data_IF_617037725170
#
_entry.id   IF_617037725170
#
_cell.length_a   1.000
_cell.length_b   1.000
_cell.length_c   1.000
_cell.angle_alpha   90.00
_cell.angle_beta   90.00
_cell.angle_gamma   90.00
#
_symmetry.space_group_name_H-M   'P 1'
#
loop_
_entity.id
_entity.type
_entity.pdbx_description
1 polymer ?
#
# COMPACT_ATOMS: atom_id res chain seq x y z
N UNK A 1 33.22 10.21 -16.13
CA UNK A 1 32.51 9.59 -14.85
C UNK A 1 31.23 10.49 -14.49
N UNK A 2 30.09 9.60 -15.08
CA UNK A 2 28.94 10.41 -14.98
C UNK A 2 28.43 10.66 -13.50
N UNK A 3 27.95 11.59 -13.44
CA UNK A 3 27.28 11.94 -12.01
C UNK A 3 26.73 10.81 -11.58
N UNK A 4 27.52 10.72 -10.03
CA UNK A 4 26.09 9.39 -8.89
C UNK A 4 25.65 10.09 -8.80
N UNK A 5 24.22 9.62 -9.54
CA UNK A 5 22.88 10.45 -9.45
C UNK A 5 22.44 10.83 -7.71
N UNK A 6 22.45 11.68 -6.98
CA UNK A 6 22.77 11.18 -5.44
C UNK A 6 20.86 10.78 -5.27
N UNK A 7 20.43 10.08 -5.14
CA UNK A 7 18.90 9.71 -4.90
C UNK A 7 19.47 9.02 -3.41
N UNK A 8 18.33 9.17 -3.09
CA UNK A 8 17.93 8.44 -1.28
C UNK A 8 16.76 7.23 -1.25
N UNK A 9 16.74 6.55 -0.60
CA UNK A 9 16.10 5.41 -0.29
C UNK A 9 14.76 5.81 0.90
N UNK A 10 13.99 5.67 0.38
CA UNK A 10 13.16 6.02 1.49
C UNK A 10 11.93 5.56 1.39
N UNK A 11 11.14 5.46 2.74
CA UNK A 11 9.70 5.17 2.72
C UNK A 11 9.37 6.14 3.53
N UNK A 12 7.22 6.11 3.43
CA UNK A 12 6.22 6.67 4.17
C UNK A 12 5.44 6.19 4.54
N UNK A 13 5.46 6.25 6.19
CA UNK A 13 4.73 5.58 7.39
C UNK A 13 3.71 6.63 7.77
N UNK A 14 3.08 5.98 8.39
CA UNK A 14 1.63 6.50 9.61
C UNK A 14 1.85 6.21 11.15
N UNK A 15 2.30 7.15 11.91
CA UNK A 15 1.82 7.40 12.99
C UNK A 15 0.96 7.42 13.27
N UNK A 16 0.28 7.16 14.11
CA UNK A 16 -1.04 7.20 14.88
C UNK A 16 -1.04 6.71 16.19
N UNK A 17 -1.55 7.28 17.52
CA UNK A 17 -2.16 6.72 18.56
C UNK A 17 -2.64 5.76 18.77
N UNK A 18 -4.22 5.93 17.97
CA UNK A 18 -4.82 4.58 17.83
C UNK A 18 -4.42 3.31 17.40
N UNK A 19 -2.87 3.63 16.81
CA UNK A 19 -2.87 2.25 16.54
C UNK A 19 -2.15 1.11 18.05
N UNK A 20 -2.26 1.73 19.11
CA UNK A 20 -1.77 1.43 20.21
C UNK A 20 -2.48 0.41 20.52
N UNK A 21 -4.16 0.65 19.86
CA UNK A 21 -5.64 0.27 19.91
C UNK A 21 -5.38 -1.05 19.38
N UNK A 22 -4.58 -1.69 18.33
CA UNK A 22 -5.43 -2.20 17.04
C UNK A 22 -4.47 -3.51 17.64
N UNK A 23 -4.87 -4.67 17.72
CA UNK A 23 -4.73 -6.06 17.82
C UNK A 23 -4.07 -6.10 16.40
N UNK A 24 -4.59 -6.06 15.18
CA UNK A 24 -3.54 -6.00 13.81
C UNK A 24 -2.42 -5.59 14.06
N UNK A 25 -2.36 -4.34 14.30
CA UNK A 25 -1.31 -3.78 13.93
C UNK A 25 -0.30 -4.25 15.18
N UNK A 26 -0.49 -4.96 16.35
CA UNK A 26 -0.05 -5.69 17.58
C UNK A 26 0.37 -7.02 16.76
N UNK A 27 0.22 -7.51 15.79
CA UNK A 27 1.16 -8.75 14.99
C UNK A 27 2.29 -8.82 15.06
N UNK A 28 3.09 -9.67 15.50
CA UNK A 28 4.84 -9.78 15.29
C UNK A 28 5.40 -9.49 13.87
N UNK A 29 4.33 -10.00 13.26
CA UNK A 29 4.89 -10.28 12.05
C UNK A 29 4.49 -8.48 11.18
N UNK A 30 4.44 -7.82 11.76
CA UNK A 30 3.86 -6.22 11.20
C UNK A 30 4.48 -5.32 11.66
N UNK A 31 5.30 -5.21 13.08
CA UNK A 31 5.72 -4.51 14.14
C UNK A 31 7.01 -5.56 14.45
N UNK A 32 8.22 -4.67 15.07
CA UNK A 32 9.40 -5.47 16.02
C UNK A 32 8.72 -5.02 17.48
N UNK A 33 8.20 -4.16 17.77
CA UNK A 33 7.67 -4.11 19.12
C UNK A 33 6.20 -3.65 19.29
N UNK A 34 5.53 -4.53 20.00
CA UNK A 34 3.91 -4.26 20.35
C UNK A 34 3.61 -4.03 21.76
N UNK A 35 2.82 -3.09 21.97
CA UNK A 35 1.90 -2.49 20.36
C UNK A 35 2.86 -1.60 20.03
N UNK A 36 2.53 -0.80 18.73
CA UNK A 36 3.46 -0.21 18.32
C UNK A 36 2.62 0.80 17.42
N UNK A 37 2.39 2.34 17.46
CA UNK A 37 1.86 3.79 17.01
C UNK A 37 2.34 3.51 15.61
N UNK A 38 3.15 2.91 15.09
CA UNK A 38 3.31 2.66 13.49
C UNK A 38 2.69 1.85 12.94
N UNK A 39 2.58 2.44 11.23
CA UNK A 39 1.73 1.25 10.64
C UNK A 39 2.61 1.08 10.01
N UNK A 40 2.72 -1.30 10.53
CA UNK A 40 3.50 -1.65 9.73
C UNK A 40 4.86 -1.80 9.52
N UNK A 41 5.46 -1.23 10.53
CA UNK A 41 6.93 -0.70 10.30
C UNK A 41 7.87 -2.09 9.81
N UNK A 42 7.83 -3.14 10.64
CA UNK A 42 8.61 -4.36 9.92
C UNK A 42 8.38 -3.86 8.33
N UNK A 43 7.03 -3.93 7.45
CA UNK A 43 7.08 -4.15 6.20
C UNK A 43 7.70 -2.86 5.69
N UNK A 44 7.76 -2.02 6.50
CA UNK A 44 8.45 -0.78 5.58
C UNK A 44 10.10 -1.10 5.75
N UNK A 45 10.29 -1.58 7.15
CA UNK A 45 11.93 -1.96 7.10
C UNK A 45 12.60 -2.87 6.15
N UNK A 46 11.55 -4.13 5.83
CA UNK A 46 11.89 -4.86 4.83
C UNK A 46 11.94 -4.63 3.24
N UNK A 47 11.06 -3.76 3.37
CA UNK A 47 11.27 -3.63 1.51
C UNK A 47 12.71 -2.24 1.47
N UNK A 48 12.39 -1.46 2.85
CA UNK A 48 14.10 -0.91 2.40
C UNK A 48 15.17 -1.74 2.62
N UNK A 49 15.25 -2.71 3.34
CA UNK A 49 16.62 -3.53 3.35
C UNK A 49 16.54 -4.17 1.98
N UNK A 50 15.19 -4.41 1.27
CA UNK A 50 15.39 -4.46 -0.18
C UNK A 50 15.97 -3.82 -1.06
N UNK A 51 15.75 -2.53 -0.95
CA UNK A 51 15.92 -1.56 -1.66
C UNK A 51 17.21 -1.15 -1.83
N UNK A 52 18.17 -1.59 -0.14
CA UNK A 52 19.27 -1.31 0.12
C UNK A 52 19.95 -1.97 -0.35
N UNK A 53 19.56 -3.58 -0.53
CA UNK A 53 20.79 -4.52 -1.06
C UNK A 53 20.67 -4.49 -2.34
N UNK A 54 19.68 -3.98 -3.21
CA UNK A 54 19.60 -3.55 -4.87
C UNK A 54 20.63 -2.64 -5.35
N UNK A 55 20.50 -1.44 -4.47
CA UNK A 55 21.28 -0.16 -4.84
C UNK A 55 22.43 -0.16 -4.12
N UNK A 56 23.15 -1.14 -3.20
CA UNK A 56 24.14 -1.47 -2.80
C UNK A 56 24.56 -0.17 -1.50
N UNK A 57 23.13 -0.07 -0.89
CA UNK A 57 23.50 0.71 0.17
C UNK A 57 23.79 0.28 1.49
N UNK A 58 24.99 -0.54 1.63
CA UNK A 58 25.52 -1.62 2.39
C UNK A 58 25.04 -1.12 3.66
N UNK A 59 25.62 0.31 4.36
CA UNK A 59 25.38 1.20 5.47
C UNK A 59 24.42 1.04 6.25
N UNK A 60 23.45 1.29 5.12
CA UNK A 60 21.75 1.03 5.38
C UNK A 60 21.68 -0.36 6.06
N UNK A 61 21.88 -1.47 5.00
CA UNK A 61 21.40 -2.74 5.42
C UNK A 61 21.85 -3.11 6.86
N UNK A 62 22.87 -2.98 6.78
CA UNK A 62 23.70 -2.89 8.57
C UNK A 62 22.48 -2.20 9.48
N UNK A 63 22.66 -1.15 9.35
CA UNK A 63 21.38 -0.40 10.46
C UNK A 63 20.48 -1.00 10.34
N UNK A 64 19.69 -0.95 9.22
CA UNK A 64 18.36 -1.96 9.47
C UNK A 64 17.82 -3.03 9.55
N UNK A 65 18.90 -4.17 10.21
CA UNK A 65 19.15 -5.41 10.86
C UNK A 65 18.56 -5.20 12.22
N UNK A 66 18.91 -4.35 12.96
CA UNK A 66 17.91 -3.94 14.26
C UNK A 66 16.66 -3.31 14.24
N UNK A 67 15.35 -4.01 13.62
CA UNK A 67 14.24 -3.41 13.70
C UNK A 67 13.86 -3.00 15.04
N UNK A 68 14.53 -3.25 16.07
CA UNK A 68 13.99 -2.41 17.26
C UNK A 68 14.87 -1.94 17.79
N UNK A 69 15.89 -1.04 17.15
CA UNK A 69 16.59 -0.27 17.14
C UNK A 69 15.87 0.85 16.36
N UNK A 70 15.73 0.63 15.22
CA UNK A 70 15.03 1.13 14.07
C UNK A 70 13.56 1.95 14.92
N UNK A 71 12.79 1.04 15.78
CA UNK A 71 11.29 1.71 16.46
C UNK A 71 11.81 2.78 17.40
N UNK A 72 12.78 2.39 17.90
CA UNK A 72 13.08 3.46 19.14
C UNK A 72 13.53 4.61 18.90
N UNK A 73 14.54 4.28 18.02
CA UNK A 73 14.93 5.95 17.33
C UNK A 73 13.53 6.84 16.48
N UNK A 74 12.74 5.89 15.56
CA UNK A 74 11.79 6.82 15.27
C UNK A 74 10.77 7.10 16.81
N UNK A 75 10.38 6.36 17.46
CA UNK A 75 9.32 6.90 19.06
C UNK A 75 10.25 8.00 19.54
N UNK A 76 11.35 8.14 19.42
CA UNK A 76 12.18 9.33 20.40
C UNK A 76 11.98 10.57 19.72
N UNK A 77 12.50 10.45 17.80
CA UNK A 77 11.97 11.28 17.42
C UNK A 77 10.60 12.31 17.22
N UNK A 78 9.95 10.75 17.26
CA UNK A 78 7.79 11.13 17.39
C UNK A 78 7.56 12.00 18.17
N UNK A 79 8.33 11.29 19.58
CA UNK A 79 7.91 12.47 20.97
C UNK A 79 8.64 13.90 21.05
N UNK A 80 9.69 13.98 20.33
CA UNK A 80 10.52 14.97 20.12
C UNK A 80 9.81 16.39 19.69
N UNK A 81 8.45 15.77 18.36
CA UNK A 81 8.01 16.14 17.63
C UNK A 81 6.81 16.55 18.14
N UNK A 82 6.01 15.59 19.13
CA UNK A 82 5.02 15.88 19.39
C UNK A 82 5.07 17.01 20.95
N UNK A 83 6.50 16.84 21.61
CA UNK A 83 6.72 17.77 22.91
C UNK A 83 6.43 19.55 22.22
N UNK A 84 7.40 19.73 20.92
CA UNK A 84 7.54 20.75 19.76
C UNK A 84 6.04 21.26 19.63
N UNK A 85 5.14 20.54 19.09
CA UNK A 85 4.20 20.63 18.32
C UNK A 85 3.19 21.16 19.52
N UNK A 86 3.01 20.28 20.56
CA UNK A 86 1.94 20.03 21.82
C UNK A 86 0.68 19.13 21.46
N UNK A 87 0.88 18.48 20.02
CA UNK A 87 -0.40 17.54 19.28
C UNK A 87 0.02 16.53 19.22
N UNK A 88 -0.64 15.62 20.18
CA UNK A 88 -0.29 13.77 19.87
C UNK A 88 -1.18 13.58 18.61
N UNK A 89 -1.22 13.40 17.52
CA UNK A 89 -1.99 13.26 16.35
C UNK A 89 -1.91 12.56 14.99
N UNK A 90 -2.28 11.95 14.31
CA UNK A 90 -1.77 11.77 13.21
C UNK A 90 -0.98 12.14 12.06
N UNK A 91 0.08 11.40 12.00
CA UNK A 91 1.27 11.81 11.04
C UNK A 91 1.86 11.11 10.27
N UNK A 92 2.07 11.68 8.88
CA UNK A 92 2.97 10.73 7.75
C UNK A 92 4.96 11.06 8.55
N UNK A 93 5.37 9.77 8.56
CA UNK A 93 6.83 9.97 8.49
C UNK A 93 7.81 9.67 7.22
N UNK A 94 8.07 10.92 7.09
CA UNK A 94 9.13 10.20 5.65
C UNK A 94 10.15 9.63 6.17
N UNK A 95 10.84 8.59 6.10
CA UNK A 95 12.37 8.51 6.42
C UNK A 95 12.89 8.18 5.04
N UNK A 96 14.07 8.94 5.23
CA UNK A 96 15.14 8.93 4.24
C UNK A 96 16.22 8.50 4.73
N UNK A 97 17.16 7.75 4.19
CA UNK A 97 18.22 7.17 3.90
C UNK A 97 19.61 7.46 2.77
N UNK A 98 20.18 8.36 2.76
CA UNK A 98 21.30 8.71 2.28
C UNK A 98 22.43 7.33 2.16
N UNK A 99 23.90 7.13 1.29
CA UNK A 99 24.39 6.41 1.03
C UNK A 99 25.38 5.68 2.52
N UNK A 100 25.07 6.92 3.14
CA UNK A 100 26.27 6.67 4.50
C UNK A 100 25.34 6.64 5.76
N UNK A 101 24.13 5.71 5.32
CA UNK A 101 22.96 5.75 6.16
C UNK A 101 22.76 6.64 7.42
N UNK A 102 22.70 8.21 6.66
CA UNK A 102 22.20 9.02 7.89
C UNK A 102 20.46 9.21 7.65
N UNK A 103 20.01 9.07 8.47
CA UNK A 103 18.64 9.30 8.51
C UNK A 103 18.02 10.47 8.86
N UNK A 104 17.10 10.85 8.08
CA UNK A 104 16.52 11.95 7.61
C UNK A 104 15.20 11.85 7.99
N UNK A 105 14.01 12.24 8.44
CA UNK A 105 12.43 11.98 9.48
C UNK A 105 11.71 13.26 9.37
N UNK A 106 11.01 13.49 8.03
CA UNK A 106 10.58 14.59 7.67
C UNK A 106 8.55 14.17 8.64
N UNK A 107 8.38 15.02 9.21
CA UNK A 107 6.78 14.99 9.63
C UNK A 107 5.84 15.77 9.22
N UNK A 108 4.76 15.28 9.03
CA UNK A 108 3.40 16.27 8.06
C UNK A 108 1.93 15.08 8.63
N UNK A 109 1.69 16.31 9.22
CA UNK A 109 0.18 16.03 9.35
C UNK A 109 -0.87 15.60 8.37
N UNK A 110 -1.48 13.90 8.77
CA UNK A 110 -3.03 13.47 7.77
C UNK A 110 -3.66 13.43 8.40
N UNK A 111 -5.12 13.49 7.99
CA UNK A 111 -6.28 13.13 8.71
C UNK A 111 -6.48 11.92 9.54
N UNK A 112 -6.97 12.50 10.74
CA UNK A 112 -7.58 11.22 11.63
C UNK A 112 -7.88 9.92 10.60
N UNK A 113 -8.01 8.80 10.64
CA UNK A 113 -8.96 7.65 10.12
C UNK A 113 -9.47 6.77 10.93
N UNK A 114 -10.46 6.05 10.65
CA UNK A 114 -10.76 4.46 11.80
C UNK A 114 -9.60 3.27 11.38
N UNK A 115 -9.73 2.59 12.50
CA UNK A 115 -8.71 1.25 12.21
C UNK A 115 -9.54 0.73 10.56
N UNK A 116 -10.55 0.50 10.73
CA UNK A 116 -11.22 -0.01 9.49
C UNK A 116 -10.98 0.38 8.47
N UNK A 117 -9.93 1.68 8.28
CA UNK A 117 -9.68 2.53 6.93
C UNK A 117 -7.80 1.87 6.41
N UNK A 118 -7.38 1.63 7.93
CA UNK A 118 -6.01 1.09 8.30
C UNK A 118 -5.99 -0.45 7.49
N UNK A 119 -7.23 -1.12 8.36
CA UNK A 119 -7.30 -2.77 8.27
C UNK A 119 -8.74 -2.62 7.94
N UNK A 120 -9.20 -2.83 6.83
CA UNK A 120 -10.53 -3.63 6.43
C UNK A 120 -10.94 -4.66 6.31
N UNK A 121 -11.97 -5.18 6.83
CA UNK A 121 -12.05 -6.48 6.99
C UNK A 121 -12.66 -7.36 5.78
N UNK A 122 -12.89 -6.26 4.59
CA UNK A 122 -12.76 -7.04 3.39
C UNK A 122 -12.35 -5.84 2.47
N UNK A 123 -12.43 -6.51 0.86
CA UNK A 123 -12.04 -5.53 0.05
C UNK A 123 -13.48 -5.25 -0.76
N UNK A 124 -14.78 -5.57 -0.61
CA UNK A 124 -15.82 -5.96 -0.70
C UNK A 124 -16.68 -4.19 -1.21
N UNK A 125 -17.42 -3.68 -2.74
CA UNK A 125 -17.05 -2.61 -2.63
C UNK A 125 -18.41 -1.90 -1.85
N UNK A 126 -18.05 -0.89 -1.36
CA UNK A 126 -19.05 -0.19 -0.45
C UNK A 126 -20.33 0.04 -0.68
N UNK A 127 -20.02 0.32 -2.10
CA UNK A 127 -21.75 0.33 -3.07
C UNK A 127 -22.13 -0.82 -3.68
N UNK A 128 -21.84 -2.25 -3.08
CA UNK A 128 -22.19 -3.12 -3.89
C UNK A 128 -24.17 -3.07 -3.77
N UNK A 129 -24.61 -2.71 -4.54
CA UNK A 129 -26.03 -2.69 -4.39
C UNK A 129 -26.02 -4.38 -4.22
N UNK A 130 -26.38 -4.60 -2.93
CA UNK A 130 -26.82 -6.33 -2.65
C UNK A 130 -27.99 -6.45 -3.24
N UNK A 131 -28.05 -7.13 -4.58
CA UNK A 131 -28.87 -7.83 -5.44
C UNK A 131 -29.37 -8.56 -4.81
N UNK A 132 -29.92 -8.94 -3.52
CA UNK A 132 -30.80 -9.65 -3.04
C UNK A 132 -31.66 -10.14 -4.37
N UNK A 133 -31.40 -11.19 -4.96
CA UNK A 133 -32.09 -12.06 -5.89
C UNK A 133 -33.29 -11.49 -4.69
N UNK A 134 -34.39 -11.42 -5.78
CA UNK A 134 -35.43 -11.06 -4.90
C UNK A 134 -36.20 -12.46 -3.94
N UNK A 135 -36.42 -11.62 -2.89
CA UNK A 135 -36.23 -12.92 -1.79
C UNK A 135 -37.39 -14.19 -2.36
N UNK A 136 -36.88 -15.20 -3.02
CA UNK A 136 -38.01 -16.22 -2.77
C UNK A 136 -38.21 -15.83 -1.64
N UNK A 137 -40.08 -16.10 -1.37
CA UNK A 137 -40.59 -15.67 0.14
C UNK A 137 -39.71 -16.78 1.07
N UNK A 138 -39.34 -16.95 2.40
CA UNK A 138 -38.50 -17.72 2.55
C UNK A 138 -39.87 -18.28 3.52
N UNK A 139 -40.03 -20.05 2.85
CA UNK A 139 -41.07 -20.77 3.67
C UNK A 139 -40.60 -21.67 4.45
N UNK A 140 -40.81 -20.80 5.46
CA UNK A 140 -40.04 -21.52 6.56
C UNK A 140 -40.61 -23.16 6.68
N UNK A 141 -39.66 -24.14 7.09
CA UNK A 141 -40.22 -26.08 7.41
C UNK A 141 -41.02 -25.90 8.66
N UNK A 142 -42.28 -26.76 8.51
CA UNK A 142 -42.73 -26.97 9.88
C UNK A 142 -41.94 -27.74 10.86
N UNK A 143 -40.55 -28.12 10.60
CA UNK A 143 -39.97 -29.19 11.46
C UNK A 143 -38.55 -28.41 11.99
N UNK A 144 -38.15 -26.72 11.49
CA UNK A 144 -37.38 -25.77 12.21
C UNK A 144 -38.04 -24.99 12.72
N UNK A 145 -38.46 -24.52 13.98
CA UNK A 145 -39.25 -23.99 14.69
C UNK A 145 -39.33 -22.16 13.74
N UNK A 146 -40.54 -21.75 13.78
CA UNK A 146 -40.93 -20.77 12.90
C UNK A 146 -39.89 -19.54 13.14
N UNK A 147 -40.10 -18.66 11.57
CA UNK A 147 -39.84 -17.51 11.66
C UNK A 147 -40.11 -16.30 12.64
N UNK A 148 -38.52 -15.82 13.28
CA UNK A 148 -39.41 -14.59 14.05
C UNK A 148 -39.49 -13.20 13.55
N UNK A 149 -40.97 -13.57 13.50
CA UNK A 149 -41.62 -12.16 13.16
C UNK A 149 -41.26 -10.86 14.15
N UNK A 150 -40.93 -10.00 13.69
CA UNK A 150 -40.64 -8.53 14.49
C UNK A 150 -41.59 -7.95 14.89
N UNK A 151 -42.42 -7.28 15.53
CA UNK A 151 -43.87 -6.86 15.59
C UNK A 151 -43.46 -5.29 15.64
N UNK A 152 -44.68 -4.85 15.59
CA UNK A 152 -44.34 -3.52 14.87
C UNK A 152 -43.94 -1.97 16.13
N UNK A 153 -43.85 -2.71 17.41
CA UNK A 153 -42.75 -2.30 18.73
C UNK A 153 -41.35 -3.13 18.74
N UNK A 154 -40.98 -3.61 17.82
CA UNK A 154 -40.10 -4.41 17.63
C UNK A 154 -38.69 -3.62 17.04
N UNK A 155 -38.18 -2.96 17.27
CA UNK A 155 -36.86 -1.51 16.79
C UNK A 155 -35.50 -2.56 17.06
N UNK A 156 -34.97 -2.95 16.22
CA UNK A 156 -33.27 -3.22 16.09
C UNK A 156 -32.70 -1.80 16.71
N UNK A 157 -31.80 -1.69 17.29
CA UNK A 157 -30.72 -0.65 17.85
C UNK A 157 -30.26 0.08 16.56
N UNK A 158 -31.03 0.72 16.03
CA UNK A 158 -30.11 1.90 14.74
C UNK A 158 -28.65 2.24 15.31
N UNK A 159 -27.81 2.04 14.70
CA UNK A 159 -26.53 2.47 14.67
C UNK A 159 -26.40 3.79 14.97
N UNK A 160 -26.44 4.22 15.98
CA UNK A 160 -26.60 5.73 16.20
C UNK A 160 -25.00 6.16 15.36
N UNK A 161 -26.03 7.46 14.97
CA UNK A 161 -24.73 8.19 13.94
C UNK A 161 -24.37 7.49 12.59
N UNK A 162 -24.40 6.90 11.67
CA UNK A 162 -23.78 6.34 10.40
C UNK A 162 -22.51 7.73 10.02
N UNK A 163 -21.21 7.38 10.60
CA UNK A 163 -19.94 8.52 10.16
C UNK A 163 -20.13 8.81 9.10
N UNK A 164 -19.46 9.61 8.33
CA UNK A 164 -19.81 10.33 6.88
C UNK A 164 -19.01 9.28 6.41
N UNK A 165 -19.38 9.44 5.07
CA UNK A 165 -18.72 8.22 4.40
C UNK A 165 -17.64 7.99 4.04
N UNK A 166 -16.72 7.22 3.71
CA UNK A 166 -15.22 7.93 3.89
C UNK A 166 -15.48 8.58 2.23
N UNK A 167 -14.38 9.56 2.21
CA UNK A 167 -13.79 10.41 0.75
C UNK A 167 -13.37 9.29 -0.39
N UNK A 168 -14.39 9.53 -1.40
CA UNK A 168 -14.27 8.83 -2.69
C UNK A 168 -13.24 9.14 -3.36
N UNK A 169 -12.33 8.11 -3.63
CA UNK A 169 -10.96 8.97 -5.13
C UNK A 169 -11.65 8.99 -6.36
N UNK A 170 -10.66 9.76 -6.84
CA UNK A 170 -10.85 10.14 -8.48
C UNK A 170 -9.98 9.64 -8.47
N UNK A 171 -9.83 8.29 -9.86
CA UNK A 171 -8.27 7.71 -10.41
C UNK A 171 -8.73 8.23 -11.36
N UNK A 172 -7.69 8.24 -12.27
CA UNK A 172 -7.32 8.17 -14.37
C UNK A 172 -6.66 7.81 -14.49
N UNK A 173 -6.82 7.09 -15.46
CA UNK A 173 -5.34 6.71 -16.14
C UNK A 173 -4.19 7.32 -16.80
N UNK A 174 -3.08 7.01 -16.93
CA UNK A 174 -2.32 7.87 -17.53
C UNK A 174 -2.72 7.64 -19.15
N UNK A 175 -1.98 8.47 -19.70
CA UNK A 175 -1.81 8.63 -20.97
C UNK A 175 -0.79 8.44 -21.65
N UNK A 176 0.25 8.00 -20.97
CA UNK A 176 1.39 7.49 -21.44
C UNK A 176 1.81 6.63 -20.78
N UNK A 177 2.74 5.49 -21.29
CA UNK A 177 3.35 4.52 -20.13
C UNK A 177 4.33 4.66 -19.15
N UNK A 178 4.68 3.93 -18.37
CA UNK A 178 5.78 4.19 -17.42
C UNK A 178 6.75 3.04 -17.93
N UNK A 179 7.38 2.96 -18.08
CA UNK A 179 8.45 1.93 -18.46
C UNK A 179 9.23 1.42 -17.08
N UNK A 180 9.14 -0.40 -16.94
CA UNK A 180 9.26 -0.23 -16.02
C UNK A 180 11.12 -0.39 -15.66
N UNK A 181 11.43 -0.49 -14.04
CA UNK A 181 12.84 0.24 -13.74
C UNK A 181 13.22 -0.12 -12.58
N UNK A 182 14.51 -0.31 -11.65
CA UNK A 182 14.50 -0.22 -10.11
C UNK A 182 14.27 0.61 -9.54
N UNK A 183 13.41 1.80 -10.43
CA UNK A 183 13.11 3.41 -9.74
C UNK A 183 11.67 3.16 -9.75
N UNK A 184 11.22 1.95 -10.31
CA UNK A 184 9.41 1.98 -10.24
C UNK A 184 9.28 0.42 -9.51
N UNK A 185 10.33 -0.36 -9.25
CA UNK A 185 10.52 -1.40 -8.20
C UNK A 185 10.19 -1.32 -7.31
N UNK A 186 11.48 -0.28 -6.73
CA UNK A 186 11.52 -0.01 -5.55
C UNK A 186 11.85 1.32 -5.11
N UNK A 187 11.46 1.94 -3.64
CA UNK A 187 10.99 3.05 -3.38
C UNK A 187 12.29 3.67 -2.80
N UNK A 188 12.33 5.15 -3.76
CA UNK A 188 13.42 5.81 -3.83
C UNK A 188 12.83 7.54 -4.03
N UNK A 189 13.73 8.33 -3.91
CA UNK A 189 13.61 9.70 -4.36
C UNK A 189 13.19 9.88 -6.02
N UNK A 190 14.24 9.57 -6.43
CA UNK A 190 13.94 9.29 -7.84
C UNK A 190 12.78 8.71 -8.66
N UNK A 191 12.12 9.96 -8.68
CA UNK A 191 10.14 10.01 -8.93
C UNK A 191 9.64 11.03 -9.88
N UNK A 192 10.62 11.34 -10.90
CA UNK A 192 10.13 12.03 -12.38
C UNK A 192 9.20 11.26 -13.06
N UNK A 193 9.60 9.77 -12.94
CA UNK A 193 8.40 9.49 -13.60
C UNK A 193 6.86 9.62 -13.00
N UNK A 194 6.67 9.16 -12.25
CA UNK A 194 5.48 9.57 -10.92
C UNK A 194 5.21 11.58 -11.07
N UNK A 195 5.85 11.67 -10.84
CA UNK A 195 5.77 13.08 -11.17
C UNK A 195 5.25 13.78 -12.87
N UNK A 196 5.30 13.43 -13.37
CA UNK A 196 5.61 13.55 -14.88
C UNK A 196 4.06 12.92 -15.13
N UNK A 197 3.65 11.85 -14.67
CA UNK A 197 2.60 11.32 -14.65
C UNK A 197 1.25 11.88 -14.26
N UNK A 198 1.28 12.22 -12.69
CA UNK A 198 0.53 13.70 -11.84
C UNK A 198 0.05 14.81 -12.89
N UNK A 199 1.65 15.45 -13.08
CA UNK A 199 1.34 16.63 -14.29
C UNK A 199 0.60 16.67 -15.42
N UNK A 200 0.53 15.45 -16.25
CA UNK A 200 -0.64 15.11 -17.34
C UNK A 200 -1.89 14.82 -17.03
N UNK A 201 -1.48 14.10 -16.04
CA UNK A 201 -3.05 13.24 -15.76
C UNK A 201 -4.30 14.32 -14.92
N UNK A 202 -3.62 15.18 -14.10
CA UNK A 202 -3.99 15.62 -12.80
C UNK A 202 -4.57 17.38 -13.56
N UNK A 203 -5.84 17.72 -13.43
CA UNK A 203 -5.88 18.81 -13.78
C UNK A 203 -4.87 20.33 -12.39
N UNK A 204 -4.21 21.17 -13.38
CA UNK A 204 -3.87 22.26 -12.69
C UNK A 204 -3.93 22.88 -10.91
N UNK A 205 -5.32 22.97 -11.00
CA UNK A 205 -6.12 23.31 -9.60
C UNK A 205 -6.90 22.51 -9.25
N UNK A 206 -6.72 21.43 -8.36
CA UNK A 206 -7.35 20.13 -8.16
C UNK A 206 -7.98 20.69 -6.92
N UNK A 207 -9.56 20.80 -6.85
CA UNK A 207 -10.41 21.13 -5.72
C UNK A 207 -10.05 19.78 -4.91
N UNK A 208 -9.46 20.05 -3.60
CA UNK A 208 -9.00 18.75 -2.98
C UNK A 208 -7.82 17.94 -3.64
N UNK A 209 -6.45 18.22 -3.12
CA UNK A 209 -5.38 17.23 -3.67
C UNK A 209 -5.67 15.58 -3.11
N UNK A 210 -6.35 15.44 -1.80
CA UNK A 210 -5.96 14.16 -0.86
C UNK A 210 -6.53 13.35 -1.58
N UNK A 211 -7.37 13.11 -2.50
CA UNK A 211 -8.31 11.74 -2.93
C UNK A 211 -8.23 11.27 -4.45
N UNK A 212 -6.83 12.17 -5.30
CA UNK A 212 -6.38 11.97 -6.21
C UNK A 212 -5.26 11.18 -6.98
N UNK A 213 -6.04 10.12 -7.27
CA UNK A 213 -5.18 9.05 -7.85
C UNK A 213 -4.49 8.93 -9.36
N UNK A 214 -3.39 8.54 -9.98
CA UNK A 214 -3.12 8.28 -11.37
C UNK A 214 -2.30 6.70 -11.05
N UNK A 215 -3.35 6.32 -12.35
CA UNK A 215 -2.89 4.34 -12.67
C UNK A 215 -2.17 4.76 -13.87
N UNK A 216 -1.13 4.09 -13.42
CA UNK A 216 0.15 3.39 -14.33
C UNK A 216 0.12 2.19 -14.83
N UNK A 217 0.31 2.43 -16.12
CA UNK A 217 0.86 1.25 -16.87
C UNK A 217 1.86 1.15 -17.98
N UNK A 218 2.42 -0.38 -18.00
CA UNK A 218 3.99 -0.51 -18.52
C UNK A 218 3.89 -0.60 -20.42
N UNK A 219 5.09 -1.17 -20.73
CA UNK A 219 5.29 -0.40 -22.08
C UNK A 219 4.38 -2.16 -22.90
N UNK A 220 3.72 -2.82 -22.13
CA UNK A 220 2.58 -3.75 -22.73
C UNK A 220 1.44 -3.74 -22.27
N UNK A 221 0.72 -2.66 -22.42
CA UNK A 221 -0.15 -2.05 -21.67
C UNK A 221 -0.55 -2.77 -20.42
N UNK A 222 -0.01 -3.18 -19.58
CA UNK A 222 -0.26 -3.59 -18.60
C UNK A 222 -0.20 -2.65 -17.00
N UNK A 223 -1.57 -2.96 -16.44
CA UNK A 223 -1.32 -2.05 -15.46
C UNK A 223 -0.41 -2.20 -14.11
N UNK A 224 0.37 -1.12 -13.48
CA UNK A 224 1.58 -1.64 -12.32
C UNK A 224 1.02 -1.31 -11.14
N UNK A 225 0.93 0.24 -10.55
CA UNK A 225 0.47 0.59 -9.69
C UNK A 225 0.06 1.86 -9.77
N UNK A 226 -0.50 2.81 -8.86
CA UNK A 226 -0.93 4.54 -9.00
C UNK A 226 0.69 4.86 -8.58
N UNK A 227 0.43 6.32 -8.83
CA UNK A 227 1.57 6.74 -8.51
C UNK A 227 1.99 7.42 -7.02
N UNK A 228 1.20 7.01 -6.15
CA UNK A 228 1.45 6.94 -4.43
C UNK A 228 0.46 5.82 -3.51
N UNK A 229 -0.18 5.12 -4.66
CA UNK A 229 -0.94 4.13 -4.05
C UNK A 229 -0.55 2.68 -5.02
N UNK A 230 -1.15 0.98 -4.44
CA UNK A 230 -1.43 -0.01 -5.10
C UNK A 230 -2.74 0.25 -5.26
N UNK A 231 -2.81 -0.34 -6.45
CA UNK A 231 -4.59 -0.41 -7.44
C UNK A 231 -4.46 -2.12 -7.10
N UNK A 232 -6.63 -2.34 -6.78
CA UNK A 232 -6.89 -3.62 -6.91
C UNK A 232 -8.19 -3.19 -7.62
N UNK A 233 -8.52 -3.80 -8.34
CA UNK A 233 -9.54 -4.31 -9.17
C UNK A 233 -10.44 -5.25 -9.66
N UNK A 234 -11.79 -5.52 -9.73
CA UNK A 234 -12.29 -6.58 -9.37
C UNK A 234 -12.63 -7.67 -10.61
N UNK A 235 -11.36 -8.54 -10.78
CA UNK A 235 -11.82 -9.15 -12.23
C UNK A 235 -12.59 -10.53 -11.87
N UNK A 236 -13.17 -11.28 -12.97
CA UNK A 236 -13.35 -12.76 -12.75
C UNK A 236 -14.19 -12.96 -11.49
N UNK A 237 -14.86 -11.90 -10.84
CA UNK A 237 -15.70 -12.36 -9.44
C UNK A 237 -14.46 -11.99 -8.21
N UNK A 238 -13.65 -11.93 -8.03
CA UNK A 238 -12.60 -11.40 -7.05
C UNK A 238 -11.97 -10.21 -7.11
N UNK A 239 -11.05 -10.10 -5.97
CA UNK A 239 -10.27 -8.58 -6.25
C UNK A 239 -8.98 -9.39 -6.58
N UNK A 240 -8.19 -8.49 -7.39
CA UNK A 240 -6.85 -8.47 -7.84
C UNK A 240 -5.79 -7.42 -7.88
N UNK A 241 -4.80 -7.62 -7.77
CA UNK A 241 -3.64 -6.14 -7.65
C UNK A 241 -2.55 -7.41 -8.83
N UNK A 242 -1.98 -5.70 -9.66
CA UNK A 242 -1.15 -5.96 -10.70
C UNK A 242 -0.21 -6.69 -10.19
N UNK A 243 0.51 -7.73 -10.61
CA UNK A 243 2.02 -8.58 -10.08
C UNK A 243 3.01 -7.74 -10.51
N UNK A 244 3.90 -7.94 -8.73
CA UNK A 244 5.30 -6.95 -9.52
C UNK A 244 6.22 -7.47 -9.76
N UNK A 245 7.59 -6.94 -10.26
CA UNK A 245 8.28 -7.31 -10.98
C UNK A 245 9.63 -8.10 -9.82
N UNK A 246 10.93 -8.53 -10.26
CA UNK A 246 12.14 -8.20 -9.73
C UNK A 246 12.90 -7.34 -10.47
N UNK A 247 13.56 -6.12 -9.25
CA UNK A 247 14.47 -5.24 -10.15
C UNK A 247 15.37 -6.55 -10.85
N UNK A 248 15.35 -6.21 -12.04
CA UNK A 248 16.24 -6.57 -13.40
C UNK A 248 16.75 -5.22 -13.57
N UNK A 249 18.61 -5.31 -14.17
CA UNK A 249 19.05 -4.43 -14.81
C UNK A 249 19.98 -3.62 -14.53
N UNK A 250 21.21 -3.38 -15.44
CA UNK A 250 22.39 -2.87 -14.82
C UNK A 250 22.65 -1.50 -14.13
N UNK A 251 22.64 -1.59 -12.55
CA UNK A 251 23.15 -1.00 -11.57
C UNK A 251 23.79 -2.19 -10.65
N UNK A 252 24.77 -2.59 -10.92
CA UNK A 252 26.04 -3.58 -10.40
C UNK A 252 25.07 -3.97 -8.69
N UNK A 253 24.31 -5.13 -8.40
CA UNK A 253 24.90 -5.79 -7.15
C UNK A 253 25.64 -5.95 -7.06
N UNK A 254 26.51 -6.58 -6.18
CA UNK A 254 27.65 -7.26 -5.95
C UNK A 254 27.15 -8.60 -5.13
N UNK A 255 26.13 -8.33 -4.76
CA UNK A 255 25.27 -9.18 -4.13
C UNK A 255 24.34 -10.54 -4.68
N UNK A 256 24.85 -10.42 -5.63
CA UNK A 256 24.35 -11.63 -6.84
C UNK A 256 25.20 -12.82 -6.95
N UNK A 257 24.35 -13.86 -6.34
CA UNK A 257 25.20 -15.47 -6.58
C UNK A 257 25.87 -15.14 -8.03
N UNK A 258 26.78 -15.76 -8.52
CA UNK A 258 27.43 -15.23 -9.78
C UNK A 258 27.50 -17.00 -9.87
N UNK A 259 25.88 -17.71 -10.40
CA UNK A 259 25.82 -19.29 -10.30
C UNK A 259 24.75 -19.64 -11.36
N UNK A 260 24.04 -18.62 -12.39
CA UNK A 260 23.55 -18.25 -13.16
C UNK A 260 21.91 -18.70 -13.25
N UNK A 261 21.44 -18.73 -11.44
CA UNK A 261 20.19 -18.54 -10.98
C UNK A 261 19.51 -17.61 -10.90
N UNK A 262 17.72 -17.67 -10.90
CA UNK A 262 17.35 -16.67 -10.48
C UNK A 262 17.26 -15.70 -10.51
N UNK A 263 17.27 -14.23 -10.74
CA UNK A 263 17.90 -12.82 -9.73
C UNK A 263 16.99 -12.73 -8.77
N UNK A 264 15.65 -13.28 -8.64
CA UNK A 264 15.07 -12.99 -7.31
C UNK A 264 15.59 -14.12 -6.29
N UNK A 265 16.36 -15.53 -6.67
CA UNK A 265 17.10 -16.22 -5.62
C UNK A 265 18.65 -15.99 -5.21
N UNK A 266 19.44 -15.12 -6.01
CA UNK A 266 20.40 -14.44 -6.84
C UNK A 266 20.68 -13.24 -5.46
N UNK A 267 19.78 -12.83 -4.22
CA UNK A 267 20.04 -11.57 -3.06
C UNK A 267 20.48 -12.59 -2.08
N UNK A 268 20.85 -11.91 -1.59
CA UNK A 268 21.08 -12.45 0.47
C UNK A 268 20.04 -12.42 0.74
N UNK A 269 19.47 -13.99 1.56
CA UNK A 269 17.96 -13.58 1.93
C UNK A 269 18.40 -13.14 3.45
N UNK A 270 17.13 -12.66 3.68
CA UNK A 270 17.01 -11.81 5.20
C UNK A 270 15.88 -12.05 5.63
N UNK A 271 15.47 -12.46 6.76
CA UNK A 271 13.96 -12.61 7.63
C UNK A 271 13.24 -11.23 7.24
N UNK A 272 12.09 -11.80 6.98
CA UNK A 272 10.64 -10.81 6.53
C UNK A 272 10.82 -10.48 5.01
N UNK A 273 12.01 -11.01 4.21
CA UNK A 273 12.22 -10.94 2.45
C UNK A 273 10.78 -11.22 2.05
N UNK A 274 9.72 -10.40 1.17
CA UNK A 274 8.73 -11.14 0.47
C UNK A 274 9.61 -12.06 -0.54
N UNK A 275 8.33 -13.10 -0.40
CA UNK A 275 8.34 -14.15 -1.75
C UNK A 275 8.10 -13.34 -3.01
N UNK A 276 8.37 -14.53 -3.88
CA UNK A 276 7.85 -14.04 -5.01
C UNK A 276 6.41 -13.80 -5.54
N UNK A 277 6.47 -12.71 -6.85
CA UNK A 277 4.91 -12.28 -7.21
C UNK A 277 4.43 -13.75 -8.47
N UNK A 278 3.42 -13.86 -8.36
CA UNK A 278 2.66 -14.77 -9.25
C UNK A 278 3.24 -15.10 -10.72
N UNK A 279 3.68 -13.97 -10.89
CA UNK A 279 4.47 -14.10 -12.41
C UNK A 279 5.71 -14.15 -12.16
N UNK A 280 6.44 -14.60 -13.11
CA UNK A 280 7.67 -15.38 -13.01
C UNK A 280 8.71 -13.95 -13.05
N UNK A 281 10.00 -14.58 -12.27
CA UNK A 281 11.26 -13.60 -11.60
C UNK A 281 11.84 -12.61 -12.59
N UNK A 282 11.49 -13.08 -13.63
CA UNK A 282 11.93 -11.76 -15.11
C UNK A 282 11.10 -10.53 -15.35
N UNK A 283 9.50 -10.89 -15.07
CA UNK A 283 8.93 -10.65 -15.64
C UNK A 283 7.66 -10.00 -14.95
N UNK A 284 7.67 -9.33 -14.29
CA UNK A 284 6.13 -8.40 -13.69
C UNK A 284 5.72 -7.34 -13.98
N UNK A 285 4.31 -6.54 -13.41
CA UNK A 285 4.01 -5.35 -14.03
C UNK A 285 4.89 -4.21 -14.00
N UNK A 286 5.89 -4.25 -12.96
CA UNK A 286 7.10 -3.31 -13.08
C UNK A 286 6.35 -2.31 -11.57
N UNK A 287 5.58 -2.39 -10.56
CA UNK A 287 5.30 -1.86 -9.71
C UNK A 287 5.68 -1.82 -8.59
N UNK A 288 5.49 -1.03 -7.80
CA UNK A 288 6.06 -1.05 -5.89
C UNK A 288 5.66 -2.35 -5.10
N UNK A 289 6.35 -2.75 -4.27
CA UNK A 289 6.32 -3.72 -3.48
C UNK A 289 5.02 -2.88 -2.31
N UNK A 290 4.14 -2.54 -2.54
CA UNK A 290 3.54 -1.40 -1.23
C UNK A 290 3.23 -2.72 0.10
N UNK A 291 3.72 -1.58 0.93
CA UNK A 291 3.62 -1.92 2.09
C UNK A 291 1.72 -2.76 2.86
N UNK A 292 0.60 -2.00 2.80
CA UNK A 292 -0.36 -2.25 2.47
C UNK A 292 -1.12 -2.99 1.33
N UNK A 293 -0.05 -3.23 0.32
CA UNK A 293 -0.24 -4.39 -0.66
C UNK A 293 -0.13 -5.80 -0.10
N UNK A 294 1.07 -5.98 0.86
CA UNK A 294 1.78 -7.32 1.81
C UNK A 294 0.59 -7.56 2.18
N UNK A 295 0.04 -6.59 3.15
CA UNK A 295 -0.64 -7.00 4.25
C UNK A 295 -1.90 -7.75 3.44
N UNK A 296 -2.93 -6.65 2.15
CA UNK A 296 -3.98 -7.46 1.37
C UNK A 296 -3.76 -8.87 0.79
N UNK A 297 -2.88 -9.43 0.24
CA UNK A 297 -2.41 -10.53 -0.49
C UNK A 297 -2.18 -11.14 1.23
N UNK A 298 -1.52 -11.22 1.93
CA UNK A 298 -1.41 -11.96 3.18
C UNK A 298 -2.86 -12.15 3.91
N UNK A 299 -3.61 -11.16 3.71
CA UNK A 299 -5.12 -11.51 4.37
C UNK A 299 -6.34 -12.17 3.34
N UNK A 300 -5.53 -12.79 2.16
CA UNK A 300 -6.16 -12.88 1.19
C UNK A 300 -7.62 -12.17 0.77
N UNK A 301 -7.18 -11.00 0.47
CA UNK A 301 -7.88 -9.89 0.17
C UNK A 301 -7.88 -9.91 -1.33
N UNK A 302 -7.17 -9.85 -1.75
CA UNK A 302 -6.90 -9.79 -3.36
C UNK A 302 -5.98 -11.33 -4.06
N UNK A 303 -5.64 -11.06 -4.74
CA UNK A 303 -4.68 -12.21 -5.54
C UNK A 303 -3.85 -11.33 -6.32
N UNK A 304 -2.54 -11.86 -7.29
CA UNK A 304 -1.76 -11.18 -8.40
C UNK A 304 -2.35 -11.59 -9.48
N UNK A 305 -2.46 -10.76 -10.20
CA UNK A 305 -3.23 -11.10 -11.68
C UNK A 305 -2.86 -9.86 -12.60
N UNK A 306 -1.89 -9.96 -14.02
CA UNK A 306 -1.80 -9.03 -15.12
C UNK A 306 -3.34 -8.14 -15.32
N UNK A 307 -3.62 -6.81 -14.94
CA UNK A 307 -4.79 -6.40 -15.72
C UNK A 307 -4.50 -5.27 -16.89
N UNK A 308 -4.82 -5.71 -18.15
CA UNK A 308 -4.76 -5.13 -19.55
C UNK A 308 -5.38 -3.61 -19.45
N UNK A 309 -4.58 -2.31 -19.39
CA UNK A 309 -5.47 -1.17 -19.33
C UNK A 309 -6.77 -0.97 -20.11
N UNK A 310 -6.93 -2.16 -21.70
CA UNK A 310 -8.21 -1.79 -21.91
C UNK A 310 -9.06 -2.71 -21.50
N UNK A 311 -9.40 -3.27 -20.44
CA UNK A 311 -10.11 -3.38 -19.63
C UNK A 311 -10.43 -2.18 -18.76
N UNK A 312 -9.83 -1.34 -18.20
CA UNK A 312 -10.61 -0.60 -17.45
C UNK A 312 -10.94 0.63 -17.94
N UNK A 313 -12.29 0.59 -17.50
CA UNK A 313 -13.62 1.59 -18.22
C UNK A 313 -14.02 2.80 -17.06
N UNK A 314 -14.41 3.66 -17.58
CA UNK A 314 -14.55 5.16 -16.72
C UNK A 314 -15.99 4.38 -16.04
N UNK A 315 -15.63 4.53 -14.50
CA UNK A 315 -16.87 4.29 -13.74
C UNK A 315 -16.54 3.43 -13.12
N UNK A 316 -15.84 2.73 -13.32
CA UNK A 316 -15.02 1.59 -12.62
C UNK A 316 -14.59 1.87 -10.46
N UNK A 317 -14.99 0.89 -10.35
CA UNK A 317 -14.79 0.88 -8.72
C UNK A 317 -13.56 -0.21 -8.61
N UNK A 318 -12.81 0.80 -7.68
CA UNK A 318 -11.28 0.50 -7.68
C UNK A 318 -10.87 0.59 -6.27
N UNK A 319 -10.47 0.02 -5.61
CA UNK A 319 -9.35 0.12 -4.50
C UNK A 319 -8.21 0.68 -4.32
N UNK A 320 -7.60 1.65 -3.49
CA UNK A 320 -6.01 1.97 -3.94
C UNK A 320 -6.03 1.96 -2.39
N UNK A 321 -4.82 1.48 -2.01
CA UNK A 321 -4.10 1.96 -0.86
C UNK A 321 -2.67 1.99 -0.90
N UNK A 322 -1.95 2.54 0.17
CA UNK A 322 -0.48 3.10 0.73
C UNK A 322 -0.30 2.77 2.19
N UNK A 323 0.77 2.77 2.86
CA UNK A 323 1.49 2.61 3.91
C UNK A 323 0.95 3.95 5.51
N UNK A 324 0.56 4.74 4.21
CA UNK A 324 -0.37 5.99 5.04
C UNK A 324 -1.45 6.48 5.20
N UNK A 325 -2.45 6.65 4.70
CA UNK A 325 -3.46 6.54 4.59
C UNK A 325 -4.66 5.31 4.84
N UNK A 326 -3.86 4.16 4.52
CA UNK A 326 -4.72 2.91 4.66
C UNK A 326 -5.35 2.40 3.41
N UNK A 327 -6.89 1.71 3.25
CA UNK A 327 -7.07 1.56 1.95
C UNK A 327 -8.37 2.71 1.71
N UNK A 328 -8.73 2.65 0.62
CA UNK A 328 -9.68 3.81 -0.12
C UNK A 328 -10.32 3.40 -1.01
N UNK A 329 -11.31 3.59 -1.27
CA UNK A 329 -12.03 2.86 -2.48
C UNK A 329 -12.61 4.72 -3.52
N UNK A 330 -12.57 4.32 -4.48
CA UNK A 330 -12.63 5.48 -5.68
C UNK A 330 -13.18 4.60 -7.08
N UNK A 331 -13.53 5.93 -7.67
CA UNK A 331 -13.90 5.59 -9.44
C UNK A 331 -13.04 5.68 -10.20
N UNK A 332 -12.76 4.82 -11.42
CA UNK A 332 -12.04 5.76 -12.58
C UNK A 332 -12.66 6.83 -13.14
N UNK A 333 -11.91 8.18 -13.45
CA UNK A 333 -12.53 9.23 -14.33
C UNK A 333 -11.85 9.03 -15.51
N UNK A 334 -12.31 9.42 -16.61
CA UNK A 334 -11.93 10.02 -17.99
C UNK A 334 -10.32 11.60 -17.84
#
# INVERSE_FOLDING_TARGET
MAFENEFQLFTSLRYDPLLLKSEENSRSILNFVAPSPFYMLAYHRDRMVEAAQHFDFDEVQNRLEDGKALHEELLKRTKAEIEKTGKNRAMKLRLLFDKAANLTVEFTDVPAVPLSTLYPPSLDSPNAKVQHASAAAFKASPLTGGALTLGPDDSLPAPTSTPPPPPEWTIRLDTAPTPSSPFTLLKTTKREMYDQSRERALPENPAGPAYREVMLYNEVNELTEGTLTSLYLFRGGRWVTPPVGVPSGEFTSKTLKDDGADEGELRKPFAGRWGHSTRSAKVGAGGQRGTSRRWALGSGYCMEEPVSIETVEVGEGVWVSNGVRGFGYGKVVE
#
